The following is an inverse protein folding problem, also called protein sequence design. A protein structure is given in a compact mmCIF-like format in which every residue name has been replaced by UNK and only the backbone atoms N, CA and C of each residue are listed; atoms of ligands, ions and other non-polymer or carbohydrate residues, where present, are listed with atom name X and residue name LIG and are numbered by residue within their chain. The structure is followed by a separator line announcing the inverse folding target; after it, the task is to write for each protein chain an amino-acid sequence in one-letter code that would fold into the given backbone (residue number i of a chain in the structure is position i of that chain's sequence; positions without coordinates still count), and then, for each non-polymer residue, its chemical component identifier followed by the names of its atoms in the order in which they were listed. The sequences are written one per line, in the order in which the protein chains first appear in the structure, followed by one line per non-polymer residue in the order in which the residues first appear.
data_IF_582851642830
#
_entry.id   IF_582851642830
#
_cell.length_a   1.000
_cell.length_b   1.000
_cell.length_c   1.000
_cell.angle_alpha   90.00
_cell.angle_beta   90.00
_cell.angle_gamma   90.00
#
_symmetry.space_group_name_H-M   'P 1'
#
loop_
_entity.id
_entity.type
_entity.pdbx_description
1 polymer ?
#
# COMPACT_ATOMS: atom_id res chain seq x y z
N UNK A 1 -15.42 34.60 33.16
CA UNK A 1 -16.22 33.07 32.73
C UNK A 1 -16.41 33.79 31.40
N UNK A 2 -15.82 32.80 30.72
CA UNK A 2 -15.46 32.50 29.03
C UNK A 2 -15.99 30.99 28.65
N UNK A 3 -17.18 31.24 28.87
CA UNK A 3 -17.91 29.30 28.28
C UNK A 3 -17.14 28.99 27.17
N UNK A 4 -16.47 27.84 27.20
CA UNK A 4 -16.14 27.33 26.11
C UNK A 4 -17.41 26.80 25.05
N UNK A 5 -16.97 27.57 23.56
CA UNK A 5 -17.59 27.17 22.62
C UNK A 5 -17.72 25.54 22.17
N UNK A 6 -18.53 24.86 22.33
CA UNK A 6 -18.86 23.36 21.85
C UNK A 6 -20.32 23.43 21.10
N UNK A 7 -19.97 23.80 20.07
CA UNK A 7 -20.80 23.90 18.67
C UNK A 7 -20.64 21.95 18.34
N UNK A 8 -21.79 21.66 19.31
CA UNK A 8 -22.43 20.16 19.23
C UNK A 8 -23.25 20.61 18.05
N UNK A 9 -23.07 20.72 16.84
CA UNK A 9 -23.99 20.05 15.39
C UNK A 9 -23.87 18.99 15.09
N UNK A 10 -25.73 17.94 16.03
CA UNK A 10 -25.88 17.15 15.61
C UNK A 10 -25.70 16.65 14.23
N UNK A 11 -24.95 15.73 13.54
CA UNK A 11 -24.96 15.57 12.14
C UNK A 11 -26.31 14.84 11.59
N UNK A 12 -27.10 15.34 10.72
CA UNK A 12 -28.25 14.89 10.44
C UNK A 12 -28.08 13.13 10.38
N UNK A 13 -29.32 12.39 10.83
CA UNK A 13 -29.23 11.09 10.55
C UNK A 13 -29.14 10.44 9.29
N UNK A 14 -29.36 11.38 8.61
CA UNK A 14 -29.26 11.01 6.97
C UNK A 14 -28.10 11.10 6.41
N UNK A 15 -27.56 12.22 6.97
CA UNK A 15 -26.29 12.76 6.57
C UNK A 15 -24.99 11.35 7.30
N UNK A 16 -25.47 11.07 8.19
CA UNK A 16 -24.73 10.10 8.50
C UNK A 16 -24.66 8.65 8.15
N UNK A 17 -25.65 8.93 7.28
CA UNK A 17 -26.14 7.00 7.07
C UNK A 17 -25.48 6.79 6.10
N UNK A 18 -25.73 8.09 5.19
CA UNK A 18 -24.87 8.41 3.67
C UNK A 18 -22.92 8.20 4.05
N UNK A 19 -22.61 8.76 4.95
CA UNK A 19 -21.04 9.05 5.17
C UNK A 19 -21.18 7.42 5.48
N UNK A 20 -21.57 6.57 6.29
CA UNK A 20 -21.31 4.88 6.60
C UNK A 20 -21.45 4.43 5.23
N UNK A 21 -22.19 4.67 4.44
CA UNK A 21 -22.87 3.84 3.14
C UNK A 21 -21.52 4.11 2.53
N UNK A 22 -21.00 4.94 2.19
CA UNK A 22 -19.64 5.58 1.10
C UNK A 22 -18.28 4.98 1.73
N UNK A 23 -18.32 5.26 3.54
CA UNK A 23 -17.16 4.39 4.00
C UNK A 23 -17.22 2.62 3.83
N UNK A 24 -17.99 2.41 3.71
CA UNK A 24 -18.23 0.79 3.65
C UNK A 24 -17.96 0.16 2.26
N UNK A 25 -18.41 1.32 1.05
CA UNK A 25 -18.09 1.24 0.00
C UNK A 25 -16.56 1.39 -0.47
N UNK A 26 -15.74 1.95 0.44
CA UNK A 26 -14.40 2.40 0.15
C UNK A 26 -13.77 1.32 0.75
N UNK A 27 -14.13 0.92 1.91
CA UNK A 27 -13.34 -0.02 2.38
C UNK A 27 -13.57 -1.67 1.62
N UNK A 28 -14.86 -1.89 1.16
CA UNK A 28 -14.51 -2.69 -0.10
C UNK A 28 -13.82 -2.58 -1.48
N UNK A 29 -14.05 -1.57 -1.57
CA UNK A 29 -12.99 -1.46 -2.55
C UNK A 29 -11.97 -1.71 -2.48
N UNK A 30 -11.19 -1.00 -1.25
CA UNK A 30 -10.11 -1.28 -0.46
C UNK A 30 -9.58 -3.04 -0.88
N UNK A 31 -10.66 -3.36 0.24
CA UNK A 31 -10.39 -5.20 -0.08
C UNK A 31 -9.94 -5.48 -0.80
N UNK A 32 -10.86 -5.43 -2.13
CA UNK A 32 -10.88 -5.90 -3.72
C UNK A 32 -9.38 -5.78 -3.93
N UNK A 33 -8.49 -4.41 -4.00
CA UNK A 33 -7.60 -4.36 -4.35
C UNK A 33 -6.13 -5.07 -3.75
N UNK A 34 -6.64 -4.98 -2.36
CA UNK A 34 -5.48 -6.25 -1.27
C UNK A 34 -5.63 -6.88 -1.79
N UNK A 35 -7.12 -7.96 -2.13
CA UNK A 35 -6.54 -9.31 -2.69
C UNK A 35 -6.01 -9.28 -3.87
N UNK A 36 -6.14 -8.24 -5.08
CA UNK A 36 -5.51 -8.67 -6.03
C UNK A 36 -3.93 -8.53 -5.75
N UNK A 37 -3.39 -7.34 -4.67
CA UNK A 37 -1.97 -7.27 -4.74
C UNK A 37 -1.09 -8.51 -4.08
N UNK A 38 -2.48 -9.20 -2.88
CA UNK A 38 -1.59 -10.48 -2.52
C UNK A 38 -1.04 -11.18 -3.72
N UNK A 39 -1.69 -11.28 -4.62
CA UNK A 39 -1.36 -12.28 -6.07
C UNK A 39 0.27 -11.73 -6.90
N UNK A 40 0.12 -10.61 -6.77
CA UNK A 40 1.53 -9.46 -6.95
C UNK A 40 2.58 -10.09 -5.89
N UNK A 41 2.77 -10.09 -4.77
CA UNK A 41 4.11 -10.27 -3.59
C UNK A 41 4.73 -11.44 -4.26
N UNK A 42 4.17 -12.66 -4.57
CA UNK A 42 5.15 -14.10 -5.07
C UNK A 42 5.72 -13.14 -6.15
N UNK A 43 5.32 -12.55 -6.96
CA UNK A 43 6.21 -11.95 -8.43
C UNK A 43 7.33 -10.90 -7.84
N UNK A 44 6.81 -10.13 -7.44
CA UNK A 44 7.52 -9.10 -6.68
C UNK A 44 8.74 -9.22 -5.91
N UNK A 45 8.64 -10.61 -5.17
CA UNK A 45 9.56 -11.38 -4.60
C UNK A 45 10.59 -12.30 -5.35
N UNK A 46 10.02 -13.00 -6.40
CA UNK A 46 10.64 -13.70 -7.09
C UNK A 46 11.52 -13.17 -8.55
N UNK A 47 11.17 -11.66 -8.84
CA UNK A 47 11.89 -10.80 -9.32
C UNK A 47 12.34 -10.46 -8.56
N UNK A 48 12.92 -9.88 -7.32
CA UNK A 48 13.79 -9.62 -6.50
C UNK A 48 14.62 -10.79 -6.55
N UNK A 49 14.43 -11.73 -6.14
CA UNK A 49 15.74 -13.04 -5.96
C UNK A 49 16.42 -12.73 -7.17
N UNK A 50 15.81 -13.15 -8.59
CA UNK A 50 16.38 -13.66 -9.80
C UNK A 50 17.38 -12.14 -9.83
N UNK A 51 17.33 -10.99 -9.60
CA UNK A 51 18.08 -10.17 -9.97
C UNK A 51 19.18 -9.97 -8.98
N UNK A 52 18.87 -10.47 -7.48
CA UNK A 52 19.60 -10.70 -6.60
C UNK A 52 20.69 -11.47 -6.89
N UNK A 53 20.26 -13.33 -7.37
CA UNK A 53 21.42 -14.19 -7.39
C UNK A 53 21.96 -13.56 -8.91
N UNK A 54 21.25 -13.04 -9.87
CA UNK A 54 22.26 -12.37 -10.93
C UNK A 54 23.28 -11.69 -10.52
N UNK A 55 23.41 -10.63 -9.57
CA UNK A 55 24.18 -9.50 -8.66
C UNK A 55 25.40 -10.17 -8.19
N UNK A 56 24.74 -11.51 -6.96
CA UNK A 56 25.70 -11.92 -6.97
C UNK A 56 26.76 -13.03 -7.87
N UNK A 57 26.22 -13.46 -8.99
CA UNK A 57 26.51 -13.77 -10.08
C UNK A 57 27.82 -13.25 -10.59
N UNK A 58 27.64 -11.84 -10.55
CA UNK A 58 28.36 -10.96 -11.02
C UNK A 58 29.50 -10.62 -10.00
N UNK A 59 29.39 -11.14 -8.76
CA UNK A 59 30.29 -10.82 -7.63
C UNK A 59 30.19 -9.98 -6.86
N UNK A 60 28.93 -9.24 -6.96
CA UNK A 60 28.49 -8.27 -6.00
C UNK A 60 28.50 -9.18 -4.09
N UNK A 61 28.69 -7.86 -3.38
CA UNK A 61 28.74 -8.27 -2.40
C UNK A 61 26.98 -8.63 -1.70
N UNK A 62 26.82 -9.46 -1.05
CA UNK A 62 25.35 -9.49 -0.28
C UNK A 62 24.49 -8.33 -0.39
N UNK A 63 24.63 -7.09 0.41
CA UNK A 63 24.60 -5.96 0.81
C UNK A 63 24.12 -5.32 -0.85
N UNK A 64 24.94 -5.14 -1.82
CA UNK A 64 25.29 -4.26 -3.44
C UNK A 64 24.66 -5.16 -4.04
N UNK A 65 23.90 -6.44 -3.53
CA UNK A 65 22.86 -7.12 -4.44
C UNK A 65 21.66 -7.21 -4.44
N UNK A 66 21.15 -7.07 -2.97
CA UNK A 66 20.09 -6.95 -2.24
C UNK A 66 19.88 -5.34 -2.72
N UNK A 67 20.80 -4.53 -2.42
CA UNK A 67 20.19 -3.20 -2.59
C UNK A 67 19.59 -2.51 -4.26
N UNK A 68 20.35 -3.55 -4.81
CA UNK A 68 20.56 -3.09 -6.48
C UNK A 68 18.94 -4.14 -7.20
N UNK A 69 18.69 -5.30 -6.69
CA UNK A 69 17.77 -5.94 -6.50
C UNK A 69 16.20 -5.57 -6.20
N UNK A 70 16.33 -4.88 -5.29
CA UNK A 70 15.36 -4.25 -4.26
C UNK A 70 15.07 -2.86 -4.84
N UNK A 71 16.11 -2.21 -5.28
CA UNK A 71 15.57 -0.72 -5.99
C UNK A 71 15.22 -0.87 -7.42
N UNK A 72 15.79 -1.64 -8.28
CA UNK A 72 14.89 -2.26 -9.50
C UNK A 72 13.70 -3.13 -9.31
N UNK A 73 13.62 -3.55 -8.59
CA UNK A 73 12.60 -4.27 -8.46
C UNK A 73 11.24 -3.36 -7.87
N UNK A 74 11.13 -2.16 -7.25
CA UNK A 74 10.43 -1.16 -7.49
C UNK A 74 10.12 -0.40 -8.13
N UNK A 75 11.39 -0.19 -8.92
CA UNK A 75 11.06 0.77 -10.38
C UNK A 75 10.10 0.26 -10.75
N UNK A 76 10.14 -1.10 -11.61
CA UNK A 76 9.43 -2.03 -12.39
C UNK A 76 8.08 -2.04 -11.88
N UNK A 77 7.79 -1.85 -10.46
CA UNK A 77 6.32 -2.11 -9.67
C UNK A 77 5.96 -0.69 -9.76
N UNK A 78 6.59 0.29 -9.01
CA UNK A 78 5.66 1.01 -8.22
C UNK A 78 5.76 2.60 -9.23
N UNK A 79 7.21 2.80 -10.31
CA UNK A 79 6.68 3.78 -11.20
C UNK A 79 6.33 3.27 -12.64
N UNK A 80 5.84 2.20 -12.96
CA UNK A 80 4.67 1.97 -14.08
C UNK A 80 3.67 2.70 -13.68
#
# INVERSE_FOLDING_TARGET
MDKKNENNEKKDPLQSFLDQAANSIAVGAAKLEMEKFKDFVPVITDCTKCMYDDMKQKGFTDRQAFDFASEYTMRQFIQN
#
